data_IF_432000966291
#
_entry.id   IF_432000966291
#
_cell.length_a   1.000
_cell.length_b   1.000
_cell.length_c   1.000
_cell.angle_alpha   90.00
_cell.angle_beta   90.00
_cell.angle_gamma   90.00
#
_symmetry.space_group_name_H-M   'P 1'
#
loop_
_entity.id
_entity.type
_entity.pdbx_description
1 polymer ?
#
# COMPACT_ATOMS: atom_id res chain seq x y z
N UNK A 1 -3.29 30.83 -7.28
CA UNK A 1 -3.32 29.63 -6.48
C UNK A 1 -1.98 29.54 -5.74
N UNK A 2 -1.45 29.52 -4.52
CA UNK A 2 0.16 29.07 -4.21
C UNK A 2 -0.03 27.97 -3.92
N UNK A 3 0.61 26.44 -4.48
CA UNK A 3 0.41 25.17 -4.19
C UNK A 3 1.42 25.14 -3.13
N UNK A 4 0.93 24.83 -1.80
CA UNK A 4 1.08 24.49 -0.26
C UNK A 4 1.94 23.38 -0.66
N UNK A 5 2.81 23.01 -0.29
CA UNK A 5 3.77 22.17 -0.41
C UNK A 5 3.62 21.79 1.25
N UNK A 6 3.28 22.19 1.81
CA UNK A 6 3.81 22.00 3.71
C UNK A 6 2.10 21.67 4.26
N UNK A 7 0.86 21.66 3.63
CA UNK A 7 -0.14 21.13 4.95
C UNK A 7 0.40 19.82 4.74
N UNK A 8 0.45 19.40 5.93
CA UNK A 8 0.81 18.02 6.62
C UNK A 8 -0.02 16.90 6.67
N UNK A 9 -1.39 17.75 6.76
CA UNK A 9 -2.93 16.61 7.15
C UNK A 9 -3.19 16.49 6.27
N UNK A 10 -3.25 16.70 4.82
CA UNK A 10 -3.84 16.14 3.92
C UNK A 10 -3.48 14.32 3.42
N UNK A 11 -2.64 13.54 4.27
CA UNK A 11 -1.92 12.66 4.35
C UNK A 11 -2.69 11.69 5.68
N UNK A 12 -3.24 12.00 6.39
CA UNK A 12 -4.26 11.51 7.61
C UNK A 12 -5.50 11.53 7.18
N UNK A 13 -5.93 12.65 6.61
CA UNK A 13 -7.19 12.96 5.81
C UNK A 13 -7.55 12.12 4.96
N UNK A 14 -6.50 11.50 3.80
CA UNK A 14 -6.48 10.59 3.10
C UNK A 14 -6.22 9.07 3.99
N UNK A 15 -5.60 9.25 4.64
CA UNK A 15 -5.81 7.62 5.24
C UNK A 15 -6.85 7.29 5.60
N UNK A 16 -7.49 7.95 6.69
CA UNK A 16 -9.11 7.97 7.41
C UNK A 16 -9.94 8.07 6.10
N UNK A 17 -10.05 8.58 5.14
CA UNK A 17 -10.92 8.51 3.94
C UNK A 17 -10.59 7.23 3.35
N UNK A 18 -9.67 6.92 3.12
CA UNK A 18 -9.33 5.43 2.56
C UNK A 18 -10.29 4.66 3.93
N UNK A 19 -10.09 4.35 4.88
CA UNK A 19 -9.91 3.49 6.00
C UNK A 19 -11.73 3.06 6.34
N UNK A 20 -12.23 4.45 6.11
CA UNK A 20 -13.89 4.25 6.02
C UNK A 20 -14.55 3.53 4.63
N UNK A 21 -13.87 4.15 4.02
CA UNK A 21 -14.27 3.50 2.53
C UNK A 21 -13.90 2.07 2.33
N UNK A 22 -12.91 1.24 2.92
CA UNK A 22 -12.36 0.19 2.46
C UNK A 22 -13.42 -0.26 3.91
N UNK A 23 -14.26 -0.42 4.33
CA UNK A 23 -15.20 -0.90 5.61
C UNK A 23 -16.33 -0.55 5.20
N UNK A 24 -16.75 0.43 4.61
CA UNK A 24 -17.66 0.51 4.38
C UNK A 24 -18.66 -0.66 2.93
N UNK A 25 -17.64 -0.44 1.83
CA UNK A 25 -17.55 -0.47 0.71
C UNK A 25 -17.30 -1.89 0.23
N UNK A 26 -18.46 -2.61 0.02
CA UNK A 26 -17.81 -3.88 -0.68
C UNK A 26 -17.41 -4.28 -2.11
N UNK A 27 -17.41 -3.40 -2.69
CA UNK A 27 -16.84 -2.92 -4.29
C UNK A 27 -15.73 -1.87 -4.05
N UNK A 28 -14.84 -2.18 -3.39
CA UNK A 28 -13.27 -1.29 -3.40
C UNK A 28 -12.74 -1.56 -4.80
N UNK A 29 -12.92 -2.10 -5.57
CA UNK A 29 -11.89 -2.07 -6.86
C UNK A 29 -11.99 -0.71 -8.05
N UNK A 30 -13.79 -0.77 -8.37
CA UNK A 30 -13.90 0.78 -8.42
C UNK A 30 -13.81 1.81 -8.42
N UNK A 31 -14.26 1.93 -7.22
CA UNK A 31 -14.12 3.79 -6.96
C UNK A 31 -12.38 3.77 -6.62
N UNK A 32 -11.86 2.91 -5.78
CA UNK A 32 -10.50 2.96 -5.90
C UNK A 32 -9.27 3.11 -7.39
N UNK A 33 -10.18 2.61 -8.39
CA UNK A 33 -9.52 2.25 -9.80
C UNK A 33 -9.65 3.87 -10.02
N UNK A 34 -10.72 3.99 -9.90
CA UNK A 34 -11.29 5.98 -10.87
C UNK A 34 -10.21 6.76 -10.20
N UNK A 35 -10.43 6.55 -8.72
CA UNK A 35 -9.38 7.72 -7.63
C UNK A 35 -7.97 7.54 -8.30
N UNK A 36 -7.03 6.38 -8.40
CA UNK A 36 -6.09 6.25 -8.61
C UNK A 36 -5.77 6.59 -10.29
N UNK A 37 -7.18 6.56 -11.33
CA UNK A 37 -6.66 7.00 -12.64
C UNK A 37 -7.19 8.30 -12.73
N UNK A 38 -7.64 8.99 -11.75
CA UNK A 38 -7.97 10.50 -11.86
C UNK A 38 -6.46 11.14 -10.74
N UNK A 39 -5.90 10.61 -9.77
CA UNK A 39 -4.66 10.97 -9.48
C UNK A 39 -3.12 11.03 -10.50
N UNK A 40 -3.58 9.83 -11.04
CA UNK A 40 -2.02 9.49 -12.24
C UNK A 40 -2.43 10.72 -13.25
N UNK A 41 -4.23 10.78 -13.62
CA UNK A 41 -4.18 11.67 -14.98
C UNK A 41 -3.29 13.46 -14.15
N UNK A 42 -3.50 13.86 -12.94
CA UNK A 42 -2.95 14.86 -12.57
C UNK A 42 -1.41 15.19 -12.60
N UNK A 43 -1.09 13.92 -12.16
CA UNK A 43 0.52 13.83 -11.97
C UNK A 43 0.87 14.13 -13.45
N UNK A 44 0.41 13.30 -14.08
CA UNK A 44 1.32 13.61 -15.93
C UNK A 44 0.68 14.67 -16.75
N UNK A 45 -0.50 15.10 -16.52
CA UNK A 45 -1.15 16.94 -16.99
C UNK A 45 0.30 17.42 -16.24
N UNK A 46 0.88 17.70 -14.99
CA UNK A 46 1.86 18.73 -14.49
C UNK A 46 3.14 17.92 -14.92
N UNK A 47 3.22 16.92 -15.10
CA UNK A 47 4.66 16.38 -16.08
C UNK A 47 4.56 17.16 -16.68
N UNK A 48 3.75 16.88 -18.07
CA UNK A 48 3.62 17.41 -19.35
C UNK A 48 3.69 19.11 -19.37
N UNK A 49 3.34 19.93 -18.26
CA UNK A 49 3.27 21.45 -18.07
C UNK A 49 5.02 21.34 -17.63
N UNK A 50 5.24 20.86 -16.52
CA UNK A 50 6.81 21.20 -16.38
C UNK A 50 8.15 20.65 -17.75
N UNK A 51 7.91 19.95 -18.30
CA UNK A 51 8.42 19.34 -19.02
C UNK A 51 8.52 20.45 -20.77
N UNK A 52 7.23 20.78 -20.99
CA UNK A 52 6.86 22.06 -21.32
C UNK A 52 7.51 23.64 -21.58
N UNK A 53 7.96 23.84 -19.86
CA UNK A 53 9.06 24.81 -19.10
C UNK A 53 9.77 24.53 -19.22
N UNK A 54 10.61 23.08 -19.30
CA UNK A 54 11.84 22.91 -19.33
C UNK A 54 12.83 22.84 -20.59
N UNK A 55 11.58 22.24 -21.61
CA UNK A 55 12.08 22.54 -22.76
C UNK A 55 11.96 24.17 -23.71
N UNK A 56 11.45 24.78 -23.22
CA UNK A 56 11.49 26.47 -22.79
C UNK A 56 12.97 27.40 -22.97
N UNK A 57 13.50 26.65 -21.90
CA UNK A 57 14.49 27.19 -20.92
C UNK A 57 15.61 26.34 -21.43
N UNK A 58 15.31 24.90 -22.13
CA UNK A 58 16.69 24.84 -22.85
C UNK A 58 16.70 25.20 -24.32
N UNK A 59 15.95 25.58 -24.83
CA UNK A 59 15.61 26.35 -26.56
C UNK A 59 16.28 27.32 -26.55
N UNK A 60 16.13 28.41 -25.28
CA UNK A 60 16.35 29.76 -25.80
C UNK A 60 17.52 30.59 -24.36
N UNK A 61 19.11 30.51 -25.07
CA UNK A 61 19.57 30.83 -24.08
C UNK A 61 19.40 32.09 -22.89
N UNK A 62 18.89 33.03 -24.24
CA UNK A 62 18.23 34.46 -23.89
C UNK A 62 16.95 34.29 -22.98
N UNK A 63 15.99 33.48 -22.08
CA UNK A 63 15.10 33.13 -21.73
C UNK A 63 14.61 34.36 -20.70
N UNK A 64 13.79 34.88 -20.87
CA UNK A 64 13.09 35.88 -19.98
C UNK A 64 12.81 34.88 -18.30
N UNK A 65 13.17 35.74 -17.26
CA UNK A 65 13.38 35.23 -15.76
C UNK A 65 11.86 35.04 -15.45
N UNK A 66 10.62 35.46 -16.00
CA UNK A 66 9.71 34.55 -15.95
C UNK A 66 9.07 32.86 -16.14
N UNK A 67 9.99 33.32 -17.24
CA UNK A 67 10.01 31.69 -17.96
C UNK A 67 11.07 30.29 -16.48
N UNK A 68 11.96 30.79 -16.27
CA UNK A 68 12.61 30.43 -15.22
C UNK A 68 12.02 30.52 -14.28
N UNK A 69 11.70 30.96 -13.46
CA UNK A 69 10.24 31.23 -12.62
C UNK A 69 9.28 30.11 -12.99
N UNK A 70 8.73 30.44 -13.97
CA UNK A 70 7.81 29.29 -13.91
C UNK A 70 8.17 28.18 -14.00
N UNK A 71 9.45 27.73 -14.61
CA UNK A 71 10.21 26.18 -14.52
C UNK A 71 10.16 25.89 -13.39
N UNK A 72 10.38 26.60 -12.31
CA UNK A 72 11.02 26.27 -10.91
C UNK A 72 9.24 26.21 -10.36
N UNK A 73 8.37 26.95 -10.58
CA UNK A 73 7.09 26.58 -9.96
C UNK A 73 6.23 25.09 -10.26
N UNK A 74 6.48 25.13 -11.21
CA UNK A 74 6.19 23.54 -12.22
C UNK A 74 7.27 22.24 -11.83
N UNK A 75 8.29 22.64 -11.46
CA UNK A 75 9.19 21.26 -11.10
C UNK A 75 8.93 21.18 -9.59
N UNK A 76 8.39 22.28 -8.92
CA UNK A 76 8.10 21.81 -7.46
C UNK A 76 6.61 21.40 -7.11
N UNK A 77 5.93 22.30 -7.96
CA UNK A 77 4.47 21.14 -8.24
C UNK A 77 4.50 20.05 -8.69
N UNK A 78 5.18 19.57 -9.45
CA UNK A 78 5.56 18.27 -9.90
C UNK A 78 6.06 17.32 -9.05
N UNK A 79 7.06 17.42 -8.21
CA UNK A 79 7.56 17.00 -6.94
C UNK A 79 6.52 16.48 -6.41
N UNK A 80 5.47 17.78 -5.67
CA UNK A 80 4.52 17.62 -4.37
C UNK A 80 3.83 16.29 -5.02
N UNK A 81 3.25 16.64 -6.15
CA UNK A 81 2.57 16.09 -6.70
C UNK A 81 2.30 14.47 -7.08
N UNK A 82 3.63 14.15 -7.30
CA UNK A 82 4.42 12.75 -7.43
C UNK A 82 4.41 11.99 -6.24
N UNK A 83 5.20 12.81 -5.19
CA UNK A 83 5.05 12.55 -3.85
C UNK A 83 3.99 11.88 -3.35
N UNK A 84 3.26 12.94 -3.22
CA UNK A 84 1.52 12.09 -2.55
C UNK A 84 0.47 11.07 -3.80
N UNK A 85 1.12 11.09 -4.66
CA UNK A 85 0.45 10.27 -6.00
C UNK A 85 1.09 8.48 -5.35
N UNK A 86 2.41 8.73 -5.09
CA UNK A 86 3.29 7.65 -4.25
C UNK A 86 3.01 7.19 -2.92
N UNK A 87 2.18 8.10 -2.31
CA UNK A 87 1.90 7.63 -0.73
C UNK A 87 0.41 7.58 -0.80
N UNK A 88 -0.24 7.98 -1.68
CA UNK A 88 -1.51 7.21 -2.16
C UNK A 88 -1.21 5.62 -2.49
N UNK A 89 -0.59 5.52 -3.95
CA UNK A 89 -0.78 4.24 -4.12
C UNK A 89 -0.08 3.51 -2.88
N UNK A 90 0.68 3.42 -2.25
CA UNK A 90 1.33 2.58 -1.18
C UNK A 90 0.26 2.61 0.28
N UNK A 91 -0.79 3.49 0.53
CA UNK A 91 -1.94 2.88 1.27
C UNK A 91 -2.53 2.08 0.97
N UNK A 92 -3.41 2.58 -0.94
CA UNK A 92 -4.24 2.09 -1.62
C UNK A 92 -3.28 0.51 -1.83
N UNK A 93 -2.57 -0.14 -1.82
CA UNK A 93 -1.88 -1.01 -1.36
C UNK A 93 -2.06 -1.90 -0.16
N UNK A 94 -1.57 -1.11 1.19
CA UNK A 94 -2.07 -1.10 2.34
C UNK A 94 -3.25 -1.61 2.51
N UNK A 95 -3.86 -1.39 2.42
CA UNK A 95 -5.52 -0.94 2.48
C UNK A 95 -6.50 -2.20 1.82
N UNK A 96 -5.69 -2.36 0.57
CA UNK A 96 -5.96 -3.70 -0.26
C UNK A 96 -5.34 -5.05 0.63
N UNK A 97 -4.58 -5.43 1.03
CA UNK A 97 -3.72 -5.63 2.14
C UNK A 97 -4.75 -6.58 3.50
N UNK A 98 -4.77 -5.59 3.75
CA UNK A 98 -5.50 -5.37 5.21
C UNK A 98 -7.56 -5.74 5.03
N UNK A 99 -7.89 -5.52 3.81
CA UNK A 99 -9.22 -5.36 3.78
C UNK A 99 -9.04 -6.73 3.51
N UNK A 100 -8.28 -7.66 2.55
CA UNK A 100 -8.31 -8.80 1.96
C UNK A 100 -7.71 -9.83 3.53
N UNK A 101 -7.26 -9.55 4.13
CA UNK A 101 -6.70 -10.46 5.54
C UNK A 101 -7.56 -10.73 6.31
N UNK A 102 -8.03 -9.08 6.97
CA UNK A 102 -8.60 -9.02 7.97
C UNK A 102 -10.29 -8.95 7.66
N UNK A 103 -10.56 -7.75 7.09
CA UNK A 103 -12.36 -7.05 7.12
C UNK A 103 -12.44 -8.75 6.11
N UNK A 104 -12.22 -9.25 4.80
CA UNK A 104 -12.68 -10.18 4.37
C UNK A 104 -12.85 -11.58 5.01
N UNK A 105 -11.49 -12.32 5.71
CA UNK A 105 -12.10 -13.49 6.49
C UNK A 105 -13.00 -12.88 7.53
N UNK A 106 -13.43 -12.30 8.41
CA UNK A 106 -13.81 -11.75 9.35
C UNK A 106 -15.82 -11.70 8.53
N UNK A 107 -15.79 -11.44 7.47
CA UNK A 107 -16.90 -11.52 6.82
C UNK A 107 -17.26 -12.33 6.37
N UNK A 108 -16.52 -13.35 5.84
CA UNK A 108 -16.46 -14.67 5.66
C UNK A 108 -17.10 -15.83 6.50
N UNK A 109 -16.28 -15.64 7.52
CA UNK A 109 -16.50 -16.82 8.59
C UNK A 109 -18.27 -15.70 9.83
N UNK A 110 -18.31 -14.56 9.47
CA UNK A 110 -19.81 -14.49 9.82
C UNK A 110 -20.71 -14.83 9.05
N UNK A 111 -20.86 -14.94 7.53
CA UNK A 111 -21.30 -15.08 7.04
C UNK A 111 -21.68 -17.01 6.85
N UNK A 112 -20.74 -17.70 7.45
CA UNK A 112 -20.80 -19.17 7.41
C UNK A 112 -21.57 -19.47 8.49
N UNK A 113 -20.99 -18.99 9.74
CA UNK A 113 -21.96 -18.72 11.02
C UNK A 113 -23.29 -19.03 10.94
N UNK A 114 -23.78 -17.84 10.42
CA UNK A 114 -25.26 -17.71 9.64
C UNK A 114 -25.66 -18.57 9.12
N UNK A 115 -25.27 -18.73 7.49
CA UNK A 115 -25.74 -20.25 7.32
C UNK A 115 -25.58 -21.58 7.72
N UNK A 116 -24.83 -21.69 8.85
CA UNK A 116 -25.38 -22.85 9.81
C UNK A 116 -26.01 -22.72 10.42
N UNK A 117 -26.54 -21.50 11.19
CA UNK A 117 -27.89 -21.28 12.33
C UNK A 117 -28.89 -21.61 11.42
N UNK A 118 -28.70 -21.04 10.03
CA UNK A 118 -29.90 -21.32 8.95
C UNK A 118 -30.24 -22.62 8.65
N UNK A 119 -29.12 -23.29 8.47
CA UNK A 119 -29.37 -24.58 8.20
C UNK A 119 -30.17 -25.28 9.42
N UNK A 120 -29.72 -24.99 10.59
CA UNK A 120 -30.26 -25.78 11.54
C UNK A 120 -31.88 -25.79 12.42
N UNK A 121 -32.41 -24.39 11.16
CA UNK A 121 -33.42 -24.22 11.35
C UNK A 121 -33.55 -22.98 12.85
N UNK A 122 -32.71 -22.59 13.55
CA UNK A 122 -32.62 -21.87 14.69
C UNK A 122 -33.11 -20.37 14.49
N UNK A 123 -32.61 -19.92 12.84
CA UNK A 123 -32.77 -18.89 12.60
C UNK A 123 -33.83 -19.14 11.52
N UNK A 124 -35.40 -18.39 11.24
CA UNK A 124 -36.64 -18.37 10.34
C UNK A 124 -35.71 -16.50 9.78
N UNK A 125 -34.79 -16.87 8.30
CA UNK A 125 -34.49 -15.79 7.78
C UNK A 125 -36.12 -14.90 7.79
N UNK A 126 -36.03 -13.75 8.18
CA UNK A 126 -37.21 -12.74 7.87
C UNK A 126 -37.41 -12.68 6.18
N UNK A 127 -38.23 -13.11 5.70
CA UNK A 127 -38.74 -13.68 4.28
C UNK A 127 -38.60 -12.23 3.69
N UNK A 128 -36.72 -12.41 2.78
CA UNK A 128 -36.48 -10.97 2.06
C UNK A 128 -37.28 -10.91 1.09
N UNK A 129 -37.79 -9.60 0.73
CA UNK A 129 -38.66 -9.43 -0.13
C UNK A 129 -38.42 -9.67 -1.93
N UNK A 130 -38.97 -10.26 -1.94
CA UNK A 130 -39.11 -10.91 -3.43
C UNK A 130 -37.82 -10.61 -4.77
N UNK A 131 -36.58 -10.51 -4.39
CA UNK A 131 -35.45 -9.78 -4.34
C UNK A 131 -34.66 -10.83 -5.63
N UNK A 132 -34.51 -10.42 -6.73
CA UNK A 132 -33.48 -11.28 -7.25
C UNK A 132 -32.18 -10.83 -7.31
N UNK A 133 -31.00 -11.82 -6.60
CA UNK A 133 -30.37 -11.60 -6.39
C UNK A 133 -29.51 -11.25 -7.57
N UNK A 134 -28.37 -10.37 -7.08
CA UNK A 134 -27.33 -9.78 -8.70
C UNK A 134 -26.58 -10.67 -8.82
N UNK A 135 -25.56 -11.09 -9.88
CA UNK A 135 -25.07 -11.91 -10.11
C UNK A 135 -23.86 -12.29 -9.25
N UNK A 136 -23.37 -11.41 -8.65
CA UNK A 136 -22.40 -11.57 -7.40
C UNK A 136 -22.76 -12.05 -6.03
N UNK A 137 -24.37 -11.93 -5.71
CA UNK A 137 -25.01 -12.00 -4.72
C UNK A 137 -25.43 -13.70 -4.77
N UNK A 138 -25.57 -13.76 -6.15
CA UNK A 138 -25.82 -15.27 -6.55
C UNK A 138 -25.15 -15.78 -6.59
N UNK A 139 -23.29 -15.87 -7.08
CA UNK A 139 -22.41 -16.47 -6.73
C UNK A 139 -21.82 -16.72 -5.66
N UNK A 140 -22.18 -16.06 -4.84
CA UNK A 140 -22.10 -15.61 -3.23
C UNK A 140 -22.73 -16.94 -2.09
N UNK A 141 -24.00 -16.68 -2.87
CA UNK A 141 -24.67 -18.08 -2.32
C UNK A 141 -24.62 -19.57 -2.64
N UNK A 142 -24.51 -19.19 -4.02
CA UNK A 142 -23.74 -20.67 -4.79
C UNK A 142 -22.66 -21.40 -4.47
N UNK A 143 -21.87 -20.58 -3.28
CA UNK A 143 -20.37 -20.51 -3.33
C UNK A 143 -19.88 -20.87 -5.05
N UNK A 144 -19.80 -20.01 -5.76
CA UNK A 144 -19.23 -19.97 -7.17
C UNK A 144 -18.30 -19.28 -7.68
N UNK A 145 -17.45 -19.31 -8.29
CA UNK A 145 -16.40 -17.95 -8.51
C UNK A 145 -15.51 -17.89 -7.23
N UNK A 146 -15.50 -16.65 -6.97
CA UNK A 146 -14.27 -16.52 -5.61
C UNK A 146 -14.72 -16.78 -4.22
N UNK A 147 -16.11 -18.19 -4.39
CA UNK A 147 -16.04 -18.89 -3.71
C UNK A 147 -16.19 -20.24 -3.60
N UNK A 148 -15.86 -20.85 -4.68
CA UNK A 148 -15.98 -21.75 -5.61
C UNK A 148 -14.80 -22.45 -4.17
N UNK A 149 -15.42 -23.96 -3.72
CA UNK A 149 -14.59 -24.64 -2.51
C UNK A 149 -14.40 -26.38 -3.52
N UNK A 150 -13.46 -26.84 -3.68
CA UNK A 150 -13.18 -27.75 -4.74
C UNK A 150 -14.14 -29.01 -3.93
N UNK A 151 -14.61 -30.04 -4.97
CA UNK A 151 -15.41 -30.90 -4.65
C UNK A 151 -15.00 -31.62 -3.26
N UNK A 152 -13.83 -32.18 -3.09
CA UNK A 152 -13.37 -32.35 -2.09
C UNK A 152 -13.52 -32.44 -0.81
N UNK A 153 -13.06 -30.45 -1.12
CA UNK A 153 -13.15 -29.53 -0.14
C UNK A 153 -14.53 -29.16 0.82
N UNK A 154 -15.65 -29.33 -0.05
CA UNK A 154 -17.08 -29.37 0.45
C UNK A 154 -17.36 -30.46 1.32
N UNK A 155 -17.21 -31.49 0.68
CA UNK A 155 -17.28 -32.90 1.26
C UNK A 155 -16.10 -33.27 2.48
N UNK A 156 -15.46 -32.26 2.95
CA UNK A 156 -14.63 -32.42 4.40
C UNK A 156 -13.44 -33.70 4.35
N UNK A 157 -13.00 -34.00 2.98
CA UNK A 157 -12.45 -34.94 3.08
C UNK A 157 -10.75 -34.30 3.27
N UNK A 158 -10.44 -33.35 3.19
CA UNK A 158 -8.97 -32.57 3.34
C UNK A 158 -8.74 -32.65 5.16
N UNK A 159 -9.95 -32.99 5.70
CA UNK A 159 -9.40 -32.61 7.17
C UNK A 159 -9.03 -31.25 7.78
N UNK A 160 -9.05 -29.87 6.76
CA UNK A 160 -8.83 -28.36 7.04
C UNK A 160 -9.75 -27.67 7.47
N UNK A 161 -9.26 -27.28 8.41
CA UNK A 161 -10.42 -26.39 9.41
C UNK A 161 -10.94 -25.93 8.16
N UNK A 162 -12.48 -25.34 8.41
CA UNK A 162 -12.99 -23.90 7.40
C UNK A 162 -12.17 -22.34 7.86
N UNK A 163 -11.75 -22.06 9.09
CA UNK A 163 -10.78 -21.20 8.88
C UNK A 163 -9.53 -21.34 8.61
N UNK A 164 -8.94 -22.50 8.54
CA UNK A 164 -7.75 -22.61 7.58
C UNK A 164 -7.95 -22.40 5.82
N UNK A 165 -9.11 -22.91 5.42
CA UNK A 165 -9.58 -22.64 3.95
C UNK A 165 -9.75 -21.10 3.71
N UNK A 166 -10.41 -20.64 4.61
CA UNK A 166 -10.46 -19.10 4.49
C UNK A 166 -9.34 -18.01 4.26
N UNK A 167 -8.79 -18.75 5.17
CA UNK A 167 -7.14 -17.93 4.95
C UNK A 167 -5.85 -18.28 3.92
N UNK A 168 -6.10 -19.63 3.78
CA UNK A 168 -5.54 -19.67 2.25
C UNK A 168 -6.24 -19.21 0.93
N UNK A 169 -7.25 -19.58 0.92
CA UNK A 169 -7.52 -18.41 0.17
C UNK A 169 -7.58 -16.96 -0.18
N UNK A 170 -7.52 -15.96 0.97
CA UNK A 170 -7.06 -14.73 1.09
C UNK A 170 -5.83 -14.48 0.70
N UNK A 171 -4.82 -15.42 0.73
CA UNK A 171 -3.71 -15.51 0.39
C UNK A 171 -3.31 -15.65 -1.02
N UNK A 172 -4.18 -16.75 -1.28
CA UNK A 172 -4.28 -17.20 -2.76
C UNK A 172 -4.51 -15.79 -3.97
N UNK A 173 -5.67 -15.36 -3.25
CA UNK A 173 -5.96 -13.45 -3.61
C UNK A 173 -5.03 -12.69 -3.51
N UNK A 174 -4.13 -12.31 -2.56
CA UNK A 174 -3.16 -11.87 -2.86
C UNK A 174 -2.08 -11.79 -3.51
N UNK A 175 -1.51 -13.71 -3.55
CA UNK A 175 -0.14 -13.51 -4.43
C UNK A 175 -0.70 -13.84 -5.77
N UNK A 176 -2.35 -14.13 -6.49
CA UNK A 176 -2.31 -14.57 -7.56
C UNK A 176 -3.67 -13.41 -8.61
N UNK A 177 -3.79 -13.07 -7.63
CA UNK A 177 -5.14 -11.71 -8.30
C UNK A 177 -4.86 -10.34 -7.65
N UNK A 178 -4.22 -10.12 -7.17
CA UNK A 178 -4.10 -8.29 -7.21
C UNK A 178 -3.27 -8.10 -7.63
N UNK A 179 -1.93 -8.84 -7.71
CA UNK A 179 -0.65 -8.60 -8.94
C UNK A 179 -1.10 -9.04 -10.11
N UNK A 180 -1.92 -9.41 -10.59
CA UNK A 180 -2.37 -10.23 -11.89
C UNK A 180 -1.85 -8.99 -13.06
N UNK A 181 -1.54 -9.51 -13.71
CA UNK A 181 -1.27 -8.19 -14.94
C UNK A 181 -2.60 -7.62 -15.93
N UNK A 182 -2.74 -6.41 -15.83
CA UNK A 182 -3.53 -5.40 -15.81
C UNK A 182 -4.54 -5.05 -15.02
N UNK A 183 -4.39 -5.25 -13.50
CA UNK A 183 -4.68 -5.12 -12.36
C UNK A 183 -4.16 -3.93 -12.01
N UNK A 184 -5.00 -2.67 -11.07
CA UNK A 184 -4.60 -1.99 -10.30
C UNK A 184 -3.03 -1.83 -9.75
N UNK A 185 -2.49 -2.40 -8.87
CA UNK A 185 -1.60 -2.33 -8.37
C UNK A 185 -0.59 -2.99 -9.26
N UNK A 186 -0.86 -3.77 -10.16
CA UNK A 186 0.46 -4.28 -10.46
C UNK A 186 0.43 -3.07 -11.83
N UNK A 187 -0.06 -2.31 -12.46
CA UNK A 187 0.10 -0.83 -13.09
C UNK A 187 0.80 0.22 -12.12
N UNK A 188 0.22 -0.03 -10.72
CA UNK A 188 1.20 0.76 -9.88
C UNK A 188 2.50 0.60 -9.94
N UNK A 189 3.10 -0.59 -9.11
CA UNK A 189 4.24 -1.15 -8.87
C UNK A 189 5.06 -0.74 -9.69
N UNK A 190 5.26 -0.50 -11.33
CA UNK A 190 6.36 -0.43 -11.93
C UNK A 190 6.72 1.12 -11.94
N UNK A 191 5.57 1.66 -11.47
CA UNK A 191 5.95 3.42 -11.25
C UNK A 191 6.59 4.12 -9.79
N UNK A 192 5.90 3.19 -8.78
CA UNK A 192 6.40 3.02 -7.52
C UNK A 192 8.12 2.62 -7.89
N UNK A 193 8.61 1.37 -8.39
CA UNK A 193 9.88 0.75 -8.41
C UNK A 193 11.02 1.84 -9.14
N UNK A 194 10.36 2.46 -10.68
CA UNK A 194 10.92 3.56 -11.12
C UNK A 194 11.51 4.87 -10.70
N UNK A 195 10.45 4.83 -9.64
CA UNK A 195 10.66 6.59 -9.14
C UNK A 195 11.61 6.20 -7.93
N UNK A 196 12.03 5.07 -7.29
CA UNK A 196 12.68 4.52 -6.13
C UNK A 196 13.64 4.58 -6.78
N UNK A 197 13.73 3.88 -7.80
CA UNK A 197 15.59 3.63 -8.56
C UNK A 197 16.27 4.67 -9.56
N UNK A 198 15.56 5.50 -10.18
CA UNK A 198 15.82 6.58 -11.15
C UNK A 198 16.60 7.54 -10.24
N UNK A 199 17.99 7.53 -10.29
CA UNK A 199 18.89 9.05 -10.15
C UNK A 199 18.36 10.17 -10.72
N UNK A 200 17.77 10.41 -11.21
CA UNK A 200 17.16 11.75 -11.67
C UNK A 200 16.11 12.19 -11.49
N UNK A 201 15.62 11.47 -10.02
CA UNK A 201 14.55 11.85 -8.86
C UNK A 201 14.49 12.58 -7.35
N UNK A 202 13.78 13.40 -7.61
CA UNK A 202 14.29 14.13 -6.07
C UNK A 202 14.40 13.64 -4.82
N UNK A 203 15.10 13.60 -3.73
CA UNK A 203 15.34 12.78 -2.75
C UNK A 203 13.94 12.66 -2.13
N UNK A 204 12.83 13.83 -2.05
CA UNK A 204 11.27 13.83 -1.47
C UNK A 204 10.47 12.30 -2.34
N UNK A 205 10.75 12.46 -3.81
CA UNK A 205 10.34 11.68 -4.44
C UNK A 205 10.29 10.41 -3.75
N UNK A 206 12.17 9.96 -3.96
CA UNK A 206 12.55 8.79 -3.45
C UNK A 206 12.09 8.26 -2.59
N UNK A 207 12.03 8.88 -1.20
CA UNK A 207 12.06 9.14 0.12
C UNK A 207 10.08 8.16 0.04
N UNK A 208 9.26 9.34 -0.63
CA UNK A 208 7.33 8.49 -0.66
C UNK A 208 7.97 7.25 -1.52
N UNK A 209 8.25 6.98 -2.38
CA UNK A 209 8.61 6.04 -3.38
C UNK A 209 9.36 4.82 -2.77
N UNK A 210 10.20 4.77 -1.29
CA UNK A 210 10.44 3.50 -0.77
C UNK A 210 9.53 3.48 0.43
N UNK A 211 8.70 4.06 0.96
CA UNK A 211 7.20 4.07 2.02
C UNK A 211 6.59 3.69 1.04
N UNK A 212 6.25 3.76 0.14
CA UNK A 212 5.25 3.29 -0.84
C UNK A 212 5.79 1.68 -1.18
N UNK A 213 7.29 1.33 -1.71
CA UNK A 213 7.57 0.06 -2.16
C UNK A 213 7.40 -0.84 -0.68
N UNK A 214 7.89 0.08 0.80
CA UNK A 214 7.57 -1.12 1.73
C UNK A 214 6.06 -1.45 2.35
N UNK A 215 5.24 -0.97 1.22
CA UNK A 215 3.90 -1.29 1.46
C UNK A 215 3.73 -2.67 0.84
N UNK A 216 3.78 -2.07 -0.78
CA UNK A 216 3.80 -2.88 -1.72
C UNK A 216 4.36 -4.23 -1.40
N UNK A 217 5.76 -4.37 -1.00
CA UNK A 217 5.95 -5.69 -0.54
C UNK A 217 5.91 -6.70 0.08
N UNK A 218 4.44 -6.12 1.18
CA UNK A 218 3.77 -6.79 1.96
C UNK A 218 2.61 -7.54 1.35
N UNK A 219 2.50 -7.44 -0.11
CA UNK A 219 1.02 -7.83 -0.92
C UNK A 219 1.13 -9.12 -0.77
N UNK A 220 2.85 -9.66 -1.45
CA UNK A 220 2.45 -11.36 -1.93
C UNK A 220 4.32 -11.78 -1.60
N UNK A 221 4.39 -13.13 -1.25
CA UNK A 221 5.65 -13.73 -1.06
C UNK A 221 6.34 -13.70 -1.84
N UNK A 222 5.98 -13.84 -3.12
CA UNK A 222 7.06 -13.80 -4.31
C UNK A 222 8.02 -12.10 -4.77
N UNK A 223 6.68 -11.14 -4.43
CA UNK A 223 7.13 -9.70 -4.01
C UNK A 223 8.50 -9.54 -2.78
N UNK A 224 8.19 -10.55 -1.66
CA UNK A 224 8.87 -10.07 -0.45
C UNK A 224 10.25 -10.70 -0.66
N UNK A 225 10.38 -11.76 -1.70
CA UNK A 225 11.30 -12.42 -1.82
C UNK A 225 12.28 -11.89 -2.78
N UNK A 226 11.86 -11.17 -3.78
CA UNK A 226 12.11 -9.81 -4.75
C UNK A 226 12.90 -8.90 -4.34
N UNK A 227 12.28 -8.29 -3.71
CA UNK A 227 12.10 -7.35 -3.31
C UNK A 227 13.33 -6.79 -1.99
N UNK A 228 13.36 -7.90 -0.70
CA UNK A 228 13.82 -8.15 0.30
C UNK A 228 15.32 -7.22 0.28
N UNK A 229 15.74 -7.80 -0.59
CA UNK A 229 17.27 -7.45 -0.88
C UNK A 229 17.53 -5.58 -0.81
N UNK A 230 16.48 -4.79 -1.56
CA UNK A 230 16.57 -3.60 -1.93
C UNK A 230 15.40 -2.95 -0.67
N UNK A 231 14.63 -3.64 0.51
CA UNK A 231 14.10 -2.89 1.40
C UNK A 231 15.27 -2.99 2.33
N UNK A 232 15.67 -3.88 2.48
CA UNK A 232 16.98 -4.31 3.85
C UNK A 232 17.85 -3.14 3.35
N UNK A 233 18.59 -2.90 2.33
CA UNK A 233 19.53 -2.17 1.75
C UNK A 233 18.92 -0.42 1.64
N UNK A 234 17.73 -0.06 1.81
CA UNK A 234 17.16 1.24 2.21
C UNK A 234 17.32 1.22 4.05
N UNK A 235 16.73 0.57 4.25
CA UNK A 235 17.08 -0.11 6.00
C UNK A 235 18.00 0.38 6.63
N UNK A 236 19.22 0.35 5.71
CA UNK A 236 20.61 0.21 6.83
C UNK A 236 21.54 1.62 6.17
N UNK A 237 21.17 1.15 4.65
CA UNK A 237 22.43 2.51 3.42
C UNK A 237 21.17 3.71 3.33
N UNK A 238 20.54 3.75 3.88
CA UNK A 238 19.55 5.61 3.32
C UNK A 238 20.44 6.58 4.16
N UNK A 239 20.59 7.59 3.64
CA UNK A 239 21.40 8.79 4.19
C UNK A 239 20.60 10.02 4.72
N UNK A 240 19.11 9.42 4.81
CA UNK A 240 17.60 10.33 5.53
C UNK A 240 17.45 9.19 6.59
N UNK A 241 17.79 9.91 7.81
CA UNK A 241 16.86 9.10 9.07
C UNK A 241 15.41 8.86 8.67
N UNK A 242 14.75 9.78 8.28
CA UNK A 242 13.41 9.23 8.47
C UNK A 242 13.04 8.62 7.43
N UNK A 243 13.82 7.86 6.83
CA UNK A 243 13.33 7.05 5.91
C UNK A 243 14.08 5.52 6.54
N UNK A 244 14.98 5.47 6.93
CA UNK A 244 15.24 4.14 8.41
C UNK A 244 14.35 4.13 9.38
N UNK A 245 14.22 5.19 9.78
CA UNK A 245 12.67 5.11 11.06
C UNK A 245 11.60 4.63 10.66
N UNK A 246 11.32 4.86 9.30
CA UNK A 246 9.79 4.13 8.73
C UNK A 246 10.09 3.20 8.23
N UNK A 247 11.38 2.77 7.50
CA UNK A 247 11.29 1.02 6.82
C UNK A 247 11.52 0.11 8.19
N UNK A 248 12.02 0.78 9.68
CA UNK A 248 11.74 0.07 10.92
C UNK A 248 10.82 -0.32 11.27
N UNK A 249 9.77 0.62 11.01
CA UNK A 249 8.20 0.50 11.45
C UNK A 249 7.61 -0.68 10.45
N UNK A 250 7.80 -0.48 9.03
CA UNK A 250 7.64 -1.33 8.06
C UNK A 250 8.36 -2.74 7.96
N UNK A 251 9.60 -2.85 8.48
CA UNK A 251 10.40 -4.10 8.55
C UNK A 251 9.38 -4.93 10.51
N UNK A 252 8.95 -4.60 10.83
CA UNK A 252 8.23 -4.99 11.91
C UNK A 252 6.91 -6.07 11.25
N UNK A 253 6.13 -4.95 10.01
CA UNK A 253 5.36 -5.92 9.55
C UNK A 253 5.50 -6.86 8.74
N UNK A 254 6.18 -6.38 8.14
CA UNK A 254 7.25 -7.54 6.97
C UNK A 254 7.83 -9.21 8.25
N UNK A 255 7.82 -8.64 9.58
CA UNK A 255 8.56 -10.17 9.85
C UNK A 255 6.97 -10.62 10.70
N UNK A 256 6.78 -10.17 10.91
CA UNK A 256 5.00 -10.52 11.13
C UNK A 256 4.58 -11.72 9.94
N UNK A 257 4.33 -10.78 8.84
CA UNK A 257 3.80 -11.18 7.43
C UNK A 257 4.91 -12.62 6.77
N UNK A 258 5.83 -11.89 7.22
CA UNK A 258 6.68 -13.10 6.19
C UNK A 258 8.44 -13.36 7.06
N UNK A 259 8.06 -14.54 7.95
CA UNK A 259 9.27 -14.75 8.97
C UNK A 259 10.43 -15.48 8.45
N UNK A 260 10.13 -16.07 7.74
CA UNK A 260 11.47 -16.83 6.76
C UNK A 260 12.24 -15.96 6.16
N UNK A 261 11.06 -15.01 5.16
CA UNK A 261 12.06 -14.32 4.40
C UNK A 261 13.16 -13.02 5.90
N UNK A 262 12.13 -12.45 6.52
CA UNK A 262 13.18 -12.05 7.31
C UNK A 262 14.38 -12.39 8.08
N UNK A 263 14.25 -13.97 8.63
CA UNK A 263 14.94 -14.52 9.11
C UNK A 263 16.91 -14.70 8.45
N UNK A 264 16.33 -14.48 6.97
CA UNK A 264 17.75 -14.24 6.19
C UNK A 264 18.55 -12.88 6.03
N UNK A 265 17.76 -12.27 7.08
CA UNK A 265 18.07 -10.69 6.78
C UNK A 265 18.22 -10.03 8.29
N UNK A 266 17.97 -11.17 9.39
CA UNK A 266 17.99 -10.80 10.68
C UNK A 266 19.10 -9.81 11.24
N UNK A 267 20.40 -9.96 10.38
CA UNK A 267 21.70 -9.28 11.15
C UNK A 267 21.35 -7.84 11.01
N UNK A 268 20.70 -7.92 9.35
CA UNK A 268 20.33 -6.20 9.08
C UNK A 268 19.47 -5.64 9.56
N UNK A 269 18.73 -5.86 10.36
CA UNK A 269 17.38 -5.72 11.61
C UNK A 269 18.36 -5.16 13.05
N UNK A 270 19.25 -6.52 13.47
CA UNK A 270 19.86 -6.17 14.70
C UNK A 270 20.96 -4.53 14.54
N UNK A 271 21.25 -4.59 13.25
CA UNK A 271 22.14 -3.81 13.44
C UNK A 271 21.95 -2.20 13.70
N UNK A 272 20.44 -1.86 12.59
CA UNK A 272 19.96 -0.90 12.59
C UNK A 272 18.70 -0.65 13.73
N UNK A 273 18.94 -1.77 14.70
CA UNK A 273 18.26 -1.65 16.10
C UNK A 273 19.37 -0.91 17.53
N UNK A 274 20.14 -1.63 16.96
CA UNK A 274 21.29 -1.28 17.82
C UNK A 274 21.73 0.24 18.24
N UNK A 275 21.58 0.46 16.06
CA UNK A 275 22.19 1.78 16.10
C UNK A 275 20.85 3.16 16.42
N UNK A 276 19.77 3.02 16.83
CA UNK A 276 18.61 3.29 17.22
C UNK A 276 19.08 3.87 18.76
N UNK A 277 19.40 2.79 19.43
CA UNK A 277 19.30 2.32 21.07
C UNK A 277 20.27 3.11 21.48
N UNK A 278 21.85 3.46 20.72
CA UNK A 278 22.95 4.08 20.70
C UNK A 278 22.80 5.58 20.08
N UNK A 279 21.99 5.80 19.15
CA UNK A 279 21.68 7.43 19.11
C UNK A 279 20.44 8.19 20.09
N UNK A 280 19.62 7.22 21.16
CA UNK A 280 18.66 7.73 21.91
C UNK A 280 19.36 7.77 23.59
N UNK A 281 20.63 7.15 23.29
CA UNK A 281 21.58 7.00 24.60
C UNK A 281 22.11 8.32 24.05
N UNK A 282 22.98 8.55 23.33
CA UNK A 282 23.61 9.63 23.22
C UNK A 282 22.95 11.50 22.86
N UNK A 283 21.99 10.72 22.70
CA UNK A 283 20.84 11.74 22.97
C UNK A 283 20.54 12.30 24.28
N UNK A 284 19.97 11.38 24.99
CA UNK A 284 20.07 11.57 26.56
C UNK A 284 21.39 12.04 27.92
N UNK A 285 22.45 11.29 26.94
CA UNK A 285 23.63 11.65 27.47
C UNK A 285 23.87 13.07 27.16
N UNK A 286 23.57 13.42 26.20
CA UNK A 286 24.12 15.17 25.97
C UNK A 286 23.07 15.86 26.35
N UNK A 287 21.47 15.61 26.54
CA UNK A 287 20.92 16.36 27.67
C UNK A 287 21.12 15.90 29.12
N UNK A 288 21.96 15.16 29.37
CA UNK A 288 21.99 14.89 31.10
C UNK A 288 23.57 16.05 31.15
N UNK A 289 24.06 16.32 30.44
CA UNK A 289 25.15 17.07 30.03
C UNK A 289 24.94 18.40 30.57
N UNK A 290 24.11 18.77 29.28
CA UNK A 290 23.61 20.16 28.95
C UNK A 290 22.75 20.92 30.42
N UNK A 291 22.35 19.64 31.30
CA UNK A 291 21.60 20.16 32.79
C UNK A 291 22.45 20.39 33.92
N UNK A 292 23.56 19.80 33.53
CA UNK A 292 25.17 19.94 34.94
C UNK A 292 25.79 21.40 34.39
N UNK A 293 25.18 21.99 33.74
CA UNK A 293 25.43 23.52 33.99
C UNK A 293 25.12 24.52 33.78
#
# INVERSE_FOLDING_TARGET
MRFDCENVQWFSVMQAALSVYFEIAKDTCIVVGRLVSKALWYTRRISDIFLFYDNKVKMNDNTGEVIKERRLYWMRAWICVTERMLAFSGEVAMRCVIHTDVTYVKEVKRMAEVIAYTAKGEIVPEEAPNRTLKEWEWRSAMHKGIFDFSDADKLGITGVSEEERIRSRSTAILDSKLLRQGRLLSRLLPFVVYCLRAESSSPRIRNAAALAFSKFILISRDMAERGSMLFFSLLNNSPYPMVRNNMMVAAADFSFRFPNTVEKYAQDVYAMLEFLLLSDLTLSSSQLFSAQV
#
